data_IF_129520599981
#
_entry.id   IF_129520599981
#
_cell.length_a   1.000
_cell.length_b   1.000
_cell.length_c   1.000
_cell.angle_alpha   90.00
_cell.angle_beta   90.00
_cell.angle_gamma   90.00
#
_symmetry.space_group_name_H-M   'P 1'
#
loop_
_entity.id
_entity.type
_entity.pdbx_description
1 polymer ?
#
# COMPACT_ATOMS: atom_id res chain seq x y z
N UNK A 1 11.42 -24.06 6.45
CA UNK A 1 10.25 -22.34 6.25
C UNK A 1 9.55 -22.82 5.02
N UNK A 2 8.28 -22.85 5.20
CA UNK A 2 6.97 -22.88 3.92
C UNK A 2 6.66 -21.47 4.17
N UNK A 3 6.00 -21.29 2.56
CA UNK A 3 4.90 -20.44 2.61
C UNK A 3 3.48 -20.83 1.91
N UNK A 4 2.62 -20.68 2.89
CA UNK A 4 1.57 -20.86 2.30
C UNK A 4 0.23 -19.55 1.98
N UNK A 5 -0.43 -19.79 0.50
CA UNK A 5 -1.47 -18.49 0.55
C UNK A 5 -2.80 -18.84 0.24
N UNK A 6 -3.42 -18.77 1.31
CA UNK A 6 -4.52 -18.99 1.36
C UNK A 6 -5.90 -18.03 1.26
N UNK A 7 -6.57 -18.30 0.21
CA UNK A 7 -7.61 -17.27 0.03
C UNK A 7 -9.22 -17.65 0.36
N UNK A 8 -9.74 -16.46 1.59
CA UNK A 8 -10.98 -16.74 2.35
C UNK A 8 -11.96 -15.58 1.84
N UNK A 9 -13.10 -15.60 1.63
CA UNK A 9 -13.71 -14.68 0.73
C UNK A 9 -14.61 -14.48 2.24
N UNK A 10 -14.52 -12.86 2.48
CA UNK A 10 -15.74 -12.30 3.76
C UNK A 10 -15.74 -11.17 3.03
N UNK A 11 -17.28 -11.13 3.71
CA UNK A 11 -17.73 -9.61 3.07
C UNK A 11 -17.72 -8.58 4.16
N UNK A 12 -17.70 -8.74 5.41
CA UNK A 12 -17.59 -8.03 6.80
C UNK A 12 -16.15 -7.59 7.20
N UNK A 13 -16.09 -6.27 7.46
CA UNK A 13 -14.19 -5.69 7.57
C UNK A 13 -14.01 -6.42 9.17
N UNK A 14 -15.21 -6.58 10.33
CA UNK A 14 -14.63 -6.97 11.46
C UNK A 14 -14.35 -8.52 11.32
N UNK A 15 -14.38 -9.24 9.79
CA UNK A 15 -13.90 -10.32 9.40
C UNK A 15 -12.85 -10.54 9.36
N UNK A 16 -12.11 -9.44 8.22
CA UNK A 16 -10.83 -9.35 8.06
C UNK A 16 -9.60 -9.23 9.55
N UNK A 17 -10.13 -8.90 10.29
CA UNK A 17 -9.29 -8.60 11.62
C UNK A 17 -9.58 -9.94 12.52
N UNK A 18 -10.63 -10.94 12.19
CA UNK A 18 -10.69 -11.80 12.77
C UNK A 18 -9.82 -13.25 12.06
N UNK A 19 -9.72 -12.94 10.59
CA UNK A 19 -9.03 -13.63 9.85
C UNK A 19 -7.37 -13.49 10.28
N UNK A 20 -7.17 -12.25 10.34
CA UNK A 20 -5.56 -12.25 10.77
C UNK A 20 -5.28 -12.68 12.68
N UNK A 21 -5.72 -12.27 13.15
CA UNK A 21 -6.31 -13.21 14.57
C UNK A 21 -5.91 -14.68 14.48
N UNK A 22 -6.91 -15.20 13.61
CA UNK A 22 -6.71 -16.74 13.72
C UNK A 22 -5.64 -17.20 13.17
N UNK A 23 -5.21 -16.74 11.76
CA UNK A 23 -3.80 -16.74 11.67
C UNK A 23 -2.38 -16.63 12.19
N UNK A 24 -2.70 -15.25 12.73
CA UNK A 24 -1.40 -14.64 13.77
C UNK A 24 -1.59 -16.23 15.31
N UNK A 25 -2.67 -16.47 15.41
CA UNK A 25 -2.53 -17.64 16.44
C UNK A 25 -2.30 -18.64 16.39
N UNK A 26 -1.79 -19.21 14.79
CA UNK A 26 -0.83 -20.16 14.53
C UNK A 26 0.49 -20.28 15.20
N UNK A 27 0.79 -21.71 15.63
CA UNK A 27 2.03 -21.47 16.18
C UNK A 27 3.16 -21.73 14.88
N UNK A 28 4.77 -21.01 14.69
CA UNK A 28 5.65 -20.83 14.26
C UNK A 28 5.31 -20.18 12.65
N UNK A 29 4.28 -19.41 12.99
CA UNK A 29 4.78 -17.99 12.18
C UNK A 29 5.43 -17.08 12.24
N UNK A 30 6.21 -16.72 11.42
CA UNK A 30 7.30 -15.59 10.76
C UNK A 30 6.54 -14.01 10.44
N UNK A 31 5.80 -14.22 9.51
CA UNK A 31 5.35 -13.49 8.83
C UNK A 31 4.11 -13.79 8.04
N UNK A 32 3.31 -12.47 8.06
CA UNK A 32 1.82 -12.81 7.40
C UNK A 32 1.80 -11.32 6.90
N UNK A 33 1.13 -11.69 5.25
CA UNK A 33 0.62 -10.71 4.32
C UNK A 33 -0.94 -10.72 4.34
N UNK A 34 -1.60 -9.65 4.31
CA UNK A 34 -3.02 -9.81 3.94
C UNK A 34 -2.92 -9.27 2.75
N UNK A 35 -3.97 -9.65 1.31
CA UNK A 35 -3.89 -9.22 0.40
C UNK A 35 -5.48 -9.00 0.02
N UNK A 36 -6.39 -8.14 -0.32
CA UNK A 36 -7.37 -8.00 -0.42
C UNK A 36 -7.50 -7.92 -2.19
N UNK A 37 -8.14 -9.28 -2.82
CA UNK A 37 -8.16 -8.94 -4.50
C UNK A 37 -9.60 -9.18 -4.41
N UNK A 38 -10.27 -8.57 -5.31
CA UNK A 38 -12.26 -8.66 -5.98
C UNK A 38 -12.56 -9.50 -5.00
N UNK A 39 -12.59 -8.48 -3.71
CA UNK A 39 -13.81 -9.28 -2.96
C UNK A 39 -13.45 -10.23 -2.00
N UNK A 40 -12.30 -10.87 -2.40
CA UNK A 40 -11.40 -12.06 -1.57
C UNK A 40 -10.19 -11.29 -0.59
N UNK A 41 -10.15 -12.09 0.54
CA UNK A 41 -8.71 -12.03 1.30
C UNK A 41 -8.40 -12.99 0.78
N UNK A 42 -6.77 -12.77 0.35
CA UNK A 42 -5.66 -13.35 0.17
C UNK A 42 -4.54 -13.58 1.40
N UNK A 43 -4.94 -14.58 2.56
CA UNK A 43 -3.74 -14.10 3.77
C UNK A 43 -2.08 -15.18 2.98
N UNK A 44 -1.17 -14.41 2.97
CA UNK A 44 0.09 -15.29 2.86
C UNK A 44 0.45 -15.59 4.30
N UNK A 45 0.97 -16.58 4.24
CA UNK A 45 1.77 -16.96 5.75
C UNK A 45 3.36 -17.35 5.48
N UNK A 46 4.04 -16.88 6.08
CA UNK A 46 5.66 -17.65 5.96
C UNK A 46 5.95 -18.02 7.60
N UNK A 47 6.61 -19.06 7.61
CA UNK A 47 7.03 -19.83 8.60
C UNK A 47 7.07 -21.40 8.28
N UNK A 48 7.38 -21.77 9.87
CA UNK A 48 7.70 -23.21 10.13
C UNK A 48 6.67 -23.84 11.08
N UNK A 49 5.39 -23.90 9.96
CA UNK A 49 3.84 -24.38 10.45
C UNK A 49 3.48 -25.62 9.22
N UNK A 50 2.67 -26.30 10.06
CA UNK A 50 1.64 -27.50 9.29
C UNK A 50 0.51 -27.01 8.88
N UNK A 51 0.93 -27.10 7.28
CA UNK A 51 -0.08 -26.93 6.22
C UNK A 51 -1.70 -26.91 6.47
N UNK A 52 -1.80 -28.54 6.93
CA UNK A 52 -2.89 -29.18 7.30
C UNK A 52 -3.87 -28.41 8.76
N UNK A 53 -2.76 -28.24 9.63
CA UNK A 53 -3.35 -27.77 10.71
C UNK A 53 -4.09 -26.44 10.76
N UNK A 54 -3.13 -25.18 9.77
CA UNK A 54 -3.73 -23.47 9.42
C UNK A 54 -4.90 -24.06 8.23
N UNK A 55 -5.09 -25.38 7.24
CA UNK A 55 -6.05 -24.89 6.47
C UNK A 55 -7.42 -25.40 7.26
N UNK A 56 -6.76 -26.60 8.40
CA UNK A 56 -8.47 -26.91 9.23
C UNK A 56 -8.62 -26.12 10.05
N UNK A 57 -7.67 -25.38 11.16
CA UNK A 57 -8.49 -23.91 11.72
C UNK A 57 -8.77 -23.14 10.87
N UNK A 58 -8.59 -22.12 9.79
CA UNK A 58 -9.15 -21.66 8.99
C UNK A 58 -10.94 -22.35 8.49
N UNK A 59 -10.48 -23.46 8.12
CA UNK A 59 -11.88 -24.19 7.24
C UNK A 59 -12.69 -24.25 8.20
N UNK A 60 -12.34 -24.83 9.44
CA UNK A 60 -13.41 -24.69 10.78
C UNK A 60 -14.20 -22.79 11.51
N UNK A 61 -13.40 -21.55 11.24
CA UNK A 61 -14.15 -20.60 11.13
C UNK A 61 -14.76 -19.90 10.16
N UNK A 62 -13.80 -20.16 8.82
CA UNK A 62 -14.31 -19.84 7.65
C UNK A 62 -14.59 -21.08 6.74
N UNK A 63 -15.83 -21.28 6.17
CA UNK A 63 -15.77 -22.15 5.41
C UNK A 63 -15.39 -22.11 3.84
N UNK A 64 -15.42 -20.80 3.52
CA UNK A 64 -14.84 -20.41 2.04
C UNK A 64 -13.50 -20.64 2.21
N UNK A 65 -12.56 -20.67 3.61
CA UNK A 65 -11.36 -20.55 3.43
C UNK A 65 -10.59 -22.04 2.62
N UNK A 66 -10.05 -21.32 1.05
CA UNK A 66 -10.07 -22.51 -0.11
C UNK A 66 -7.65 -22.10 -0.21
N UNK A 67 -7.07 -22.79 -0.01
CA UNK A 67 -5.80 -22.93 0.09
C UNK A 67 -5.49 -22.57 -2.13
N UNK A 68 -4.21 -21.97 -2.23
CA UNK A 68 -4.46 -21.06 -3.50
C UNK A 68 -2.58 -21.48 -4.04
N UNK A 69 -1.97 -21.39 -3.31
CA UNK A 69 -0.25 -21.82 -3.29
C UNK A 69 0.27 -21.98 -1.72
N UNK A 70 1.30 -22.84 -2.19
CA UNK A 70 2.15 -23.94 -1.09
C UNK A 70 3.03 -24.21 -1.56
N UNK A 71 4.49 -23.52 -0.74
CA UNK A 71 5.73 -24.31 -1.32
C UNK A 71 6.35 -23.99 0.10
N UNK A 72 7.72 -24.91 -0.37
CA UNK A 72 9.05 -24.41 0.00
C UNK A 72 9.73 -23.16 0.17
N UNK A 73 9.72 -22.43 1.24
CA UNK A 73 10.08 -20.89 1.27
C UNK A 73 11.98 -20.99 2.04
N UNK A 74 12.16 -20.67 0.34
CA UNK A 74 13.82 -20.76 0.23
C UNK A 74 14.60 -19.27 0.54
N UNK A 75 14.61 -19.24 1.66
CA UNK A 75 14.96 -17.66 2.29
C UNK A 75 16.21 -17.03 1.10
N UNK A 76 16.98 -17.26 0.54
CA UNK A 76 17.86 -16.49 -0.16
C UNK A 76 16.96 -16.20 -1.32
N UNK A 77 15.78 -16.72 -1.70
CA UNK A 77 15.04 -16.87 -3.20
C UNK A 77 14.04 -15.54 -3.30
N UNK A 78 13.76 -15.49 -1.93
CA UNK A 78 12.32 -14.72 -1.48
C UNK A 78 12.94 -13.19 -0.95
N UNK A 79 14.39 -13.03 -0.44
CA UNK A 79 14.77 -11.75 -0.37
C UNK A 79 14.74 -11.47 -1.62
N UNK A 80 15.19 -11.59 -2.15
CA UNK A 80 15.58 -11.27 -3.90
C UNK A 80 14.54 -10.55 -4.38
N UNK A 81 13.40 -11.76 -4.45
CA UNK A 81 11.78 -11.10 -4.78
C UNK A 81 11.13 -10.16 -3.91
N UNK A 82 11.50 -10.10 -3.05
CA UNK A 82 11.46 -9.06 -1.73
C UNK A 82 11.76 -7.79 -2.45
N UNK A 83 13.45 -7.77 -2.03
CA UNK A 83 13.60 -6.23 -2.88
C UNK A 83 13.55 -6.05 -4.08
N UNK A 84 13.09 -6.88 -4.85
CA UNK A 84 12.71 -6.56 -6.29
C UNK A 84 11.21 -5.80 -6.19
N UNK A 85 10.48 -6.46 -5.56
CA UNK A 85 9.05 -5.56 -5.56
C UNK A 85 8.70 -4.33 -4.71
N UNK A 86 10.03 -4.25 -3.62
CA UNK A 86 9.77 -2.59 -3.33
C UNK A 86 10.26 -2.05 -3.92
N UNK A 87 11.32 -2.53 -5.06
CA UNK A 87 12.19 -1.25 -5.97
C UNK A 87 11.10 -1.03 -6.81
N UNK A 88 10.27 -2.21 -7.44
CA UNK A 88 9.12 -1.53 -8.11
C UNK A 88 8.08 -0.51 -7.68
N UNK A 89 8.12 -0.46 -6.19
CA UNK A 89 7.08 -0.15 -5.58
C UNK A 89 7.29 1.43 -5.90
N UNK A 90 8.89 1.79 -5.45
CA UNK A 90 9.26 2.66 -5.04
C UNK A 90 9.31 3.58 -6.73
N UNK A 91 9.84 2.59 -7.34
CA UNK A 91 10.09 3.03 -8.86
C UNK A 91 8.57 3.99 -9.49
N UNK A 92 7.28 2.97 -8.95
CA UNK A 92 5.95 3.33 -9.52
C UNK A 92 5.82 4.87 -8.88
N UNK A 93 6.31 4.82 -7.53
CA UNK A 93 6.05 6.00 -6.58
C UNK A 93 6.58 7.64 -7.15
N UNK A 94 7.86 7.48 -7.40
CA UNK A 94 8.36 8.06 -8.31
C UNK A 94 8.06 8.66 -9.38
N UNK A 95 7.96 7.44 -10.72
CA UNK A 95 7.20 8.36 -11.86
C UNK A 95 5.53 9.20 -11.42
N UNK A 96 4.92 8.65 -10.18
CA UNK A 96 3.81 8.92 -10.22
C UNK A 96 3.67 10.48 -9.70
N UNK A 97 4.96 10.79 -8.55
CA UNK A 97 5.30 12.00 -8.49
C UNK A 97 5.72 12.83 -9.49
N UNK A 98 6.42 11.99 -10.52
CA UNK A 98 6.88 13.35 -11.56
C UNK A 98 5.66 13.55 -12.39
N UNK A 99 4.96 12.94 -12.57
CA UNK A 99 3.96 12.81 -13.68
C UNK A 99 2.71 13.75 -13.04
N UNK A 100 2.32 14.02 -11.32
CA UNK A 100 1.82 15.38 -10.69
C UNK A 100 2.88 16.52 -10.83
N UNK A 101 4.31 16.57 -10.65
CA UNK A 101 4.60 17.44 -10.82
C UNK A 101 4.72 18.33 -12.41
N UNK A 102 4.95 17.21 -13.36
CA UNK A 102 4.47 17.66 -14.77
C UNK A 102 2.62 18.83 -14.96
N UNK A 103 2.41 18.03 -14.52
CA UNK A 103 1.08 18.17 -14.53
C UNK A 103 0.80 19.70 -14.09
N UNK A 104 0.77 19.81 -12.68
CA UNK A 104 0.99 21.40 -12.09
C UNK A 104 1.39 22.01 -12.54
N UNK A 105 3.07 22.14 -13.26
CA UNK A 105 3.42 23.11 -14.33
C UNK A 105 3.04 23.06 -15.67
N UNK A 106 1.92 22.49 -15.91
CA UNK A 106 1.82 22.78 -17.16
C UNK A 106 0.16 23.08 -17.38
N UNK A 107 -0.46 23.35 -16.14
CA UNK A 107 -1.56 23.81 -15.42
C UNK A 107 -1.40 25.16 -14.72
N UNK A 108 -0.20 25.50 -14.86
CA UNK A 108 -0.19 27.11 -14.20
C UNK A 108 -0.11 27.76 -15.57
N UNK A 109 -1.87 28.74 -15.65
CA UNK A 109 -1.42 29.07 -16.75
C UNK A 109 -0.25 30.43 -16.99
N UNK A 110 0.54 30.24 -17.69
CA UNK A 110 1.63 31.23 -18.29
C UNK A 110 1.00 33.05 -18.34
N UNK A 111 1.16 33.62 -17.15
CA UNK A 111 0.96 35.21 -17.54
C UNK A 111 1.43 35.59 -18.54
N UNK A 112 1.22 36.25 -19.37
CA UNK A 112 2.26 36.94 -20.45
C UNK A 112 2.63 37.83 -20.06
N UNK A 113 4.40 38.20 -19.42
CA UNK A 113 4.94 38.99 -19.45
C UNK A 113 4.48 40.30 -19.59
N UNK A 114 4.31 40.94 -18.39
CA UNK A 114 4.05 42.74 -18.49
C UNK A 114 5.54 43.27 -18.49
N UNK A 115 5.54 44.35 -19.91
CA UNK A 115 6.47 44.79 -20.09
C UNK A 115 6.18 45.99 -18.96
N UNK A 116 7.87 46.22 -18.43
CA UNK A 116 8.25 47.23 -17.28
C UNK A 116 7.84 48.76 -18.00
N UNK A 117 6.49 49.08 -17.50
CA UNK A 117 6.65 50.31 -17.11
C UNK A 117 6.47 50.88 -15.71
N UNK A 118 8.04 51.92 -15.74
CA UNK A 118 8.85 52.32 -14.56
C UNK A 118 7.62 53.39 -14.09
N UNK A 119 6.91 53.02 -13.02
CA UNK A 119 6.08 54.01 -11.81
C UNK A 119 7.39 54.18 -10.76
N UNK A 120 8.29 55.40 -10.90
CA UNK A 120 8.63 55.23 -9.44
C UNK A 120 7.81 55.84 -8.67
N UNK A 121 7.01 55.65 -7.46
CA UNK A 121 6.65 55.83 -6.44
C UNK A 121 7.24 56.06 -5.29
N UNK A 122 7.47 57.46 -5.51
CA UNK A 122 8.51 58.16 -4.13
C UNK A 122 7.86 58.03 -2.93
N UNK A 123 8.78 57.66 -1.92
CA UNK A 123 8.17 57.66 -0.23
C UNK A 123 7.16 59.02 -0.28
N UNK A 124 6.33 58.58 0.77
CA UNK A 124 6.43 59.34 2.13
C UNK A 124 5.11 59.15 3.07
N UNK A 125 5.08 59.07 3.73
CA UNK A 125 4.10 58.36 5.24
C UNK A 125 3.22 59.22 5.51
N UNK A 126 1.88 58.73 6.55
CA UNK A 126 1.52 59.46 7.16
C UNK A 126 0.13 59.92 6.59
N UNK A 127 -1.26 59.72 7.23
CA UNK A 127 -1.98 60.26 7.43
C UNK A 127 -3.79 60.18 7.40
N UNK A 128 -4.30 58.88 7.94
CA UNK A 128 -5.91 58.67 7.45
C UNK A 128 -6.55 60.11 8.24
N UNK A 129 -7.11 60.75 7.16
CA UNK A 129 -8.76 61.28 7.59
C UNK A 129 -9.91 61.30 6.75
N UNK A 130 -11.10 60.97 7.06
CA UNK A 130 -11.94 60.49 6.01
C UNK A 130 -13.11 62.09 6.52
N UNK A 131 -13.50 62.29 5.29
CA UNK A 131 -14.63 63.59 5.02
C UNK A 131 -15.31 63.26 3.97
#
# INVERSE_FOLDING_TARGET
MKKMVVMITVYDEGSKEKVMRAVASCSGITSINVESKEGNLMVSVIGDFDEMQILTKLKRKWRSAKMVTFGTYDPKKEAEAAAAAERKKKEESERATMDALYRSHHETPHCPIHHHSTVVCEHDHNGCVIL
#
